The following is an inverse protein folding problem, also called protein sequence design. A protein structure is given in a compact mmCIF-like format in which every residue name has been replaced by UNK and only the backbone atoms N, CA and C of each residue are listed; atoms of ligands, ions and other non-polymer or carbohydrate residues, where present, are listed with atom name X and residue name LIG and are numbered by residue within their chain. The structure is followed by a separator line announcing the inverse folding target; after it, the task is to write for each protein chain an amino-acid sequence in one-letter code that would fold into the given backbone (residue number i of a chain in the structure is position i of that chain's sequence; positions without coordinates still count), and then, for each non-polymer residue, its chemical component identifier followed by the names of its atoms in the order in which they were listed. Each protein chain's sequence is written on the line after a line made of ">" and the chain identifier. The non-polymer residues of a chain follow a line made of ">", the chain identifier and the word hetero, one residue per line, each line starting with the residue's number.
data_IF_744327688964
#
_entry.id   IF_744327688964
#
_cell.length_a   1.000
_cell.length_b   1.000
_cell.length_c   1.000
_cell.angle_alpha   90.00
_cell.angle_beta   90.00
_cell.angle_gamma   90.00
#
_symmetry.space_group_name_H-M   'P 1'
#
loop_
_entity.id
_entity.type
_entity.pdbx_description
1 polymer ?
#
# COMPACT_ATOMS: atom_id res chain seq x y z
N UNK A 1 8.64 8.82 22.04
CA UNK A 1 8.56 9.87 20.92
C UNK A 1 6.80 10.39 21.12
N UNK A 2 6.78 11.77 21.00
CA UNK A 2 6.00 12.81 20.92
C UNK A 2 5.62 12.59 19.95
N UNK A 3 4.38 12.09 19.85
CA UNK A 3 3.28 12.16 18.92
C UNK A 3 3.54 13.55 17.99
N UNK A 4 3.95 14.64 18.13
CA UNK A 4 4.00 15.50 16.99
C UNK A 4 5.32 15.80 16.36
N UNK A 5 6.08 14.63 16.64
CA UNK A 5 6.93 14.26 15.79
C UNK A 5 6.85 13.24 14.59
N UNK A 6 6.29 12.24 14.71
CA UNK A 6 6.37 11.10 13.79
C UNK A 6 5.29 12.06 12.62
N UNK A 7 4.68 12.87 12.74
CA UNK A 7 3.60 13.36 11.98
C UNK A 7 4.19 14.27 11.09
N UNK A 8 5.02 15.36 11.79
CA UNK A 8 6.12 16.13 11.25
C UNK A 8 7.77 15.17 10.05
N UNK A 9 7.62 14.11 10.98
CA UNK A 9 8.60 13.55 10.17
C UNK A 9 7.82 12.94 8.49
N UNK A 10 6.88 12.21 9.18
CA UNK A 10 5.54 11.79 7.82
C UNK A 10 5.21 13.09 6.62
N UNK A 11 4.83 14.27 7.17
CA UNK A 11 4.87 15.23 6.11
C UNK A 11 5.85 15.70 5.35
N UNK A 12 7.21 15.51 6.18
CA UNK A 12 8.45 15.73 5.69
C UNK A 12 9.02 14.62 4.42
N UNK A 13 8.77 14.13 4.35
CA UNK A 13 9.49 12.83 3.52
C UNK A 13 7.87 12.94 2.34
N UNK A 14 6.83 12.97 3.11
CA UNK A 14 5.50 12.83 1.80
C UNK A 14 5.56 14.51 0.69
N UNK A 15 6.47 15.17 1.54
CA UNK A 15 6.27 16.71 0.44
C UNK A 15 7.87 16.42 -0.33
N UNK A 16 8.50 15.11 -0.03
CA UNK A 16 9.83 15.00 -0.86
C UNK A 16 9.54 14.07 -2.08
N UNK A 17 7.84 13.50 -1.66
CA UNK A 17 7.29 12.53 -3.62
C UNK A 17 8.26 11.07 -2.86
N UNK A 18 8.42 10.60 -1.36
CA UNK A 18 8.72 9.21 -1.48
C UNK A 18 7.53 8.87 -1.15
N UNK A 19 7.71 7.13 -1.76
CA UNK A 19 6.46 6.28 -1.08
C UNK A 19 6.60 5.94 -0.28
N UNK A 20 5.14 5.96 0.28
CA UNK A 20 4.88 5.41 1.70
C UNK A 20 3.88 4.59 1.79
N UNK A 21 4.16 3.55 2.80
CA UNK A 21 3.50 2.27 2.83
C UNK A 21 3.15 2.44 4.14
N UNK A 22 1.55 2.50 3.98
CA UNK A 22 0.70 2.25 5.55
C UNK A 22 0.63 0.57 5.45
N UNK A 23 1.26 0.56 6.67
CA UNK A 23 1.03 -1.41 6.66
C UNK A 23 -0.03 -1.75 7.60
N UNK A 24 -1.35 -1.96 7.68
CA UNK A 24 -2.38 -2.02 8.53
C UNK A 24 -2.64 -3.75 8.15
N UNK A 25 -3.46 -3.99 9.81
CA UNK A 25 -3.78 -5.13 9.77
C UNK A 25 -4.92 -5.49 8.45
N UNK A 26 -5.56 -6.78 9.02
CA UNK A 26 -6.66 -7.42 8.03
C UNK A 26 -7.82 -7.14 8.47
N UNK A 27 -8.22 -7.14 9.06
CA UNK A 27 -9.19 -7.38 10.28
C UNK A 27 -10.21 -5.96 9.77
N UNK A 28 -11.57 -5.30 10.82
CA UNK A 28 -11.98 -4.19 10.67
C UNK A 28 -11.42 -3.23 11.16
N UNK A 29 -10.54 -3.21 12.53
CA UNK A 29 -10.23 -2.41 12.82
C UNK A 29 -8.62 -1.45 11.81
N UNK A 30 -7.54 -2.72 11.74
CA UNK A 30 -6.81 -2.39 11.07
C UNK A 30 -7.27 -1.71 9.20
N UNK A 31 -8.26 -2.20 9.01
CA UNK A 31 -8.99 -1.18 7.79
C UNK A 31 -9.88 -0.30 7.86
N UNK A 32 -10.06 0.37 8.84
CA UNK A 32 -10.64 1.62 8.86
C UNK A 32 -9.70 2.42 9.63
N UNK A 33 -8.32 1.85 9.87
CA UNK A 33 -7.59 3.06 10.24
C UNK A 33 -6.92 3.37 9.10
N UNK A 34 -6.71 2.24 8.31
CA UNK A 34 -6.69 2.13 7.37
C UNK A 34 -6.87 3.49 5.78
N UNK A 35 -8.03 3.31 6.24
CA UNK A 35 -9.25 4.16 5.33
C UNK A 35 -9.09 5.47 6.21
N UNK A 36 -8.82 6.15 7.38
CA UNK A 36 -8.68 7.42 7.84
C UNK A 36 -7.39 8.11 7.45
N UNK A 37 -6.09 7.64 7.46
CA UNK A 37 -4.57 7.45 6.98
C UNK A 37 -5.03 7.92 5.16
N UNK A 38 -5.52 7.14 4.45
CA UNK A 38 -6.01 7.44 3.18
C UNK A 38 -6.67 8.68 3.01
N UNK A 39 -8.14 8.97 3.92
CA UNK A 39 -8.68 10.40 3.35
C UNK A 39 -7.45 11.24 3.75
N UNK A 40 -7.28 11.56 4.88
CA UNK A 40 -5.93 12.28 5.53
C UNK A 40 -5.35 12.65 4.35
N UNK A 41 -4.32 11.51 3.63
CA UNK A 41 -3.31 12.05 2.74
C UNK A 41 -4.05 12.92 1.57
N UNK A 42 -5.67 12.29 1.42
CA UNK A 42 -6.09 13.18 -0.33
C UNK A 42 -6.20 14.55 0.39
N UNK A 43 -6.54 14.82 1.64
CA UNK A 43 -6.77 16.14 2.07
C UNK A 43 -5.47 16.95 2.11
N UNK A 44 -4.72 15.98 2.45
CA UNK A 44 -3.10 16.89 2.01
C UNK A 44 -2.62 16.90 0.69
N UNK A 45 -3.35 16.43 0.06
CA UNK A 45 -2.53 16.60 -1.34
C UNK A 45 -1.31 15.63 -1.60
N UNK A 46 -1.14 14.56 -0.79
CA UNK A 46 -0.23 13.53 -0.83
C UNK A 46 -0.59 12.31 -1.60
N UNK A 47 -0.28 12.07 -2.69
CA UNK A 47 0.13 11.40 -4.07
C UNK A 47 0.77 9.76 -3.90
N UNK A 48 1.87 9.90 -3.73
CA UNK A 48 2.69 8.59 -3.66
C UNK A 48 2.79 7.64 -2.15
N UNK A 49 1.30 7.57 -1.61
CA UNK A 49 1.10 6.89 -0.71
C UNK A 49 0.19 5.54 -1.03
N UNK A 50 0.53 4.42 -0.37
CA UNK A 50 0.41 2.88 -0.68
C UNK A 50 -0.39 2.19 0.45
N UNK A 51 -0.57 0.97 0.29
CA UNK A 51 -1.79 0.09 1.53
C UNK A 51 -0.53 -1.33 1.48
N UNK A 52 -0.56 -1.74 2.42
CA UNK A 52 -0.19 -2.99 2.64
C UNK A 52 -0.61 -3.59 3.81
N UNK A 53 -1.83 -5.17 3.42
CA UNK A 53 -2.51 -5.66 4.87
C UNK A 53 -1.92 -7.54 4.68
N UNK A 54 -1.69 -7.73 5.60
CA UNK A 54 -0.88 -9.21 5.53
C UNK A 54 -2.03 -10.32 5.63
N UNK A 55 -2.27 -11.13 5.04
CA UNK A 55 -2.98 -12.21 4.82
C UNK A 55 -2.58 -12.96 6.04
N UNK A 56 -3.61 -12.61 6.77
CA UNK A 56 -2.87 -13.71 8.06
C UNK A 56 -3.18 -15.46 7.82
N UNK A 57 -3.57 -15.78 6.96
CA UNK A 57 -3.27 -17.24 6.34
C UNK A 57 -2.00 -17.68 5.80
N UNK A 58 -1.27 -16.51 4.99
CA UNK A 58 -0.09 -16.64 4.69
C UNK A 58 0.88 -15.79 5.86
N UNK A 59 0.94 -14.90 5.83
CA UNK A 59 1.75 -13.99 6.84
C UNK A 59 1.82 -14.32 8.31
N UNK A 60 0.80 -14.10 8.53
CA UNK A 60 0.36 -14.83 10.09
C UNK A 60 -0.18 -13.15 10.44
N UNK A 61 0.17 -12.49 12.17
CA UNK A 61 -0.28 -11.54 12.23
C UNK A 61 0.90 -10.13 12.33
N UNK A 62 0.57 -9.16 12.42
CA UNK A 62 1.69 -8.06 12.42
C UNK A 62 2.87 -8.44 11.62
N UNK A 63 3.66 -7.70 11.96
CA UNK A 63 5.40 -7.83 11.14
C UNK A 63 5.62 -8.92 11.25
N UNK A 64 5.59 -9.43 10.19
CA UNK A 64 6.20 -10.62 10.10
C UNK A 64 7.46 -10.83 8.81
N UNK A 65 8.52 -11.62 9.29
CA UNK A 65 9.56 -11.13 7.72
C UNK A 65 9.47 -11.65 6.53
N UNK A 66 8.02 -12.38 6.47
CA UNK A 66 7.64 -12.73 5.12
C UNK A 66 6.92 -11.57 4.62
N UNK A 67 6.37 -11.50 5.36
CA UNK A 67 4.52 -10.06 5.51
C UNK A 67 5.68 -9.10 4.68
N UNK A 68 7.33 -8.69 5.32
CA UNK A 68 8.06 -7.43 5.04
C UNK A 68 8.65 -8.41 3.69
N UNK A 69 9.27 -9.48 3.44
CA UNK A 69 9.80 -9.58 2.19
C UNK A 69 8.97 -9.66 1.10
N UNK A 70 7.84 -10.42 1.51
CA UNK A 70 6.87 -9.74 0.25
C UNK A 70 6.32 -8.72 -0.23
N UNK A 71 6.42 -8.13 0.77
CA UNK A 71 6.38 -6.23 0.62
C UNK A 71 7.23 -5.85 -0.53
N UNK A 72 8.38 -6.28 0.04
CA UNK A 72 10.36 -5.91 -0.73
C UNK A 72 10.34 -6.55 -1.74
N UNK A 73 9.57 -7.84 -2.14
CA UNK A 73 9.96 -8.62 -3.00
C UNK A 73 9.15 -8.25 -4.54
N UNK A 74 8.11 -7.39 -4.15
CA UNK A 74 7.27 -7.16 -5.38
C UNK A 74 7.49 -5.56 -5.87
N UNK A 75 7.75 -5.53 -7.04
CA UNK A 75 7.66 -4.59 -7.98
C UNK A 75 6.33 -4.55 -8.29
N UNK A 76 5.60 -3.30 -7.37
CA UNK A 76 4.23 -2.52 -7.42
C UNK A 76 4.17 -1.46 -8.17
N UNK A 77 2.89 -1.44 -9.23
CA UNK A 77 2.59 0.10 -9.25
C UNK A 77 0.76 0.50 -9.16
N UNK A 78 1.15 1.66 -8.67
CA UNK A 78 0.09 2.66 -8.21
C UNK A 78 -1.20 2.08 -9.31
N UNK A 79 -2.45 1.41 -9.34
CA UNK A 79 -3.73 1.67 -10.40
C UNK A 79 -4.39 3.24 -9.70
N UNK A 80 -4.68 3.97 -10.72
CA UNK A 80 -5.08 5.22 -10.75
C UNK A 80 -6.83 4.66 -10.53
N UNK A 81 -7.26 3.77 -11.18
CA UNK A 81 -8.92 3.68 -11.37
C UNK A 81 -9.49 2.64 -10.23
N UNK A 82 -8.30 2.02 -9.50
CA UNK A 82 -8.75 1.07 -8.12
C UNK A 82 -7.67 1.69 -7.48
N UNK A 83 -7.59 2.67 -6.60
CA UNK A 83 -6.47 3.47 -6.41
C UNK A 83 -6.33 2.37 -5.31
N UNK A 84 -5.43 1.30 -6.09
CA UNK A 84 -4.60 0.55 -4.77
C UNK A 84 -2.86 0.42 -5.40
N UNK A 85 -2.04 -0.17 -4.51
CA UNK A 85 -1.18 -0.90 -5.13
C UNK A 85 -1.41 -1.96 -5.77
N UNK A 86 -1.21 -2.08 -6.77
CA UNK A 86 -1.32 -3.42 -7.67
C UNK A 86 0.12 -4.03 -7.94
N UNK A 87 0.28 -5.46 -7.84
CA UNK A 87 1.22 -5.89 -7.91
C UNK A 87 1.21 -6.41 -9.88
N UNK A 88 2.83 -5.94 -10.24
CA UNK A 88 3.19 -5.76 -11.36
C UNK A 88 2.91 -7.25 -11.95
N UNK A 89 2.69 -8.31 -12.05
CA UNK A 89 2.63 -9.87 -12.07
C UNK A 89 1.12 -9.64 -12.23
N UNK A 90 0.57 -8.95 -11.41
CA UNK A 90 -1.38 -9.21 -11.98
C UNK A 90 -1.46 -8.39 -12.80
N UNK A 91 -0.58 -7.37 -13.18
CA UNK A 91 -0.95 -6.62 -14.64
C UNK A 91 -0.58 -7.58 -16.14
N UNK A 92 0.77 -8.19 -15.53
CA UNK A 92 1.05 -9.15 -16.75
C UNK A 92 -0.28 -9.84 -17.06
N UNK A 93 -1.08 -10.24 -16.04
CA UNK A 93 -1.67 -11.52 -16.64
C UNK A 93 -3.13 -10.50 -16.89
N UNK A 94 -3.42 -9.36 -17.00
CA UNK A 94 -4.27 -8.68 -16.96
C UNK A 94 -4.54 -8.60 -18.40
N UNK A 95 -3.35 -8.03 -19.13
CA UNK A 95 -3.03 -7.85 -20.79
C UNK A 95 -2.65 -9.10 -21.60
N UNK A 96 -2.72 -10.27 -20.93
CA UNK A 96 -2.77 -11.72 -21.74
C UNK A 96 -4.01 -11.87 -21.93
N UNK A 97 -5.45 -11.60 -21.59
CA UNK A 97 -6.43 -12.20 -22.50
C UNK A 97 -6.37 -11.60 -24.21
N UNK A 98 -6.54 -12.99 -24.34
CA UNK A 98 -6.10 -13.36 -26.61
C UNK A 98 -5.52 -12.87 -26.97
N UNK A 99 -4.27 -13.59 -27.25
CA UNK A 99 -3.63 -13.63 -28.24
C UNK A 99 -4.84 -14.44 -29.36
N UNK A 100 -5.31 -14.12 -30.24
CA UNK A 100 -5.28 -15.10 -31.62
C UNK A 100 -7.19 -15.55 -31.35
N UNK A 101 -8.22 -14.87 -31.60
CA UNK A 101 -8.95 -14.93 -32.65
C UNK A 101 -8.93 -14.79 -34.01
N UNK A 102 -8.48 -15.68 -34.97
CA UNK A 102 -8.92 -15.34 -36.79
C UNK A 102 -8.74 -16.66 -37.23
#
# INVERSE_FOLDING_TARGET
>A
MSKKRIFKDFLKEAKQHRPIVFYTDNDCDGMLAGSVLMSMCYRLGIKDFFFFSPLRNAHGYGFTDLAINDLLSQPCIFNPKTNQLVRLDCIKNQFQKDPLLF
#
